data_IF_467586206888
#
_entry.id   IF_467586206888
#
_cell.length_a   1.000
_cell.length_b   1.000
_cell.length_c   1.000
_cell.angle_alpha   90.00
_cell.angle_beta   90.00
_cell.angle_gamma   90.00
#
_symmetry.space_group_name_H-M   'P 1'
#
loop_
_entity.id
_entity.type
_entity.pdbx_description
1 polymer ?
#
# COMPACT_ATOMS: atom_id res chain seq x y z
N UNK A 1 -21.71 7.80 -1.13
CA UNK A 1 -22.58 8.70 0.25
C UNK A 1 -21.96 8.18 0.97
N UNK A 2 -21.05 8.83 2.37
CA UNK A 2 -20.72 8.46 3.13
C UNK A 2 -21.59 7.76 4.24
N UNK A 3 -21.45 6.55 4.17
CA UNK A 3 -22.54 5.91 4.98
C UNK A 3 -22.10 5.79 6.70
N UNK A 4 -21.22 6.76 7.04
CA UNK A 4 -20.96 6.46 8.35
C UNK A 4 -20.82 7.72 8.18
N UNK A 5 -21.05 9.22 9.30
CA UNK A 5 -21.11 10.08 9.99
C UNK A 5 -19.78 10.07 10.65
N UNK A 6 -18.59 10.42 10.50
CA UNK A 6 -17.45 10.69 11.31
C UNK A 6 -17.27 11.69 11.88
N UNK A 7 -16.54 11.42 13.11
CA UNK A 7 -16.48 12.92 14.13
C UNK A 7 -15.12 13.49 13.06
N UNK A 8 -14.91 15.15 13.30
CA UNK A 8 -14.10 15.78 12.84
C UNK A 8 -12.75 15.62 13.04
N UNK A 9 -12.67 15.46 14.69
CA UNK A 9 -11.36 14.93 14.91
C UNK A 9 -10.56 13.29 14.53
N UNK A 10 -11.64 12.49 14.08
CA UNK A 10 -11.53 11.33 13.49
C UNK A 10 -11.04 11.62 12.07
N UNK A 11 -11.75 12.12 11.42
CA UNK A 11 -10.75 12.81 9.77
C UNK A 11 -9.54 13.40 9.91
N UNK A 12 -9.77 14.27 11.23
CA UNK A 12 -8.23 15.29 11.20
C UNK A 12 -7.44 14.06 11.17
N UNK A 13 -7.31 13.34 12.44
CA UNK A 13 -6.66 12.33 12.77
C UNK A 13 -6.09 11.46 11.75
N UNK A 14 -7.30 10.75 10.76
CA UNK A 14 -7.04 10.18 9.45
C UNK A 14 -6.11 10.96 8.39
N UNK A 15 -6.81 12.15 7.86
CA UNK A 15 -5.98 13.48 7.23
C UNK A 15 -4.24 13.75 7.93
N UNK A 16 -3.85 13.14 8.98
CA UNK A 16 -2.39 13.80 9.16
C UNK A 16 -1.98 12.87 9.36
N UNK A 17 -2.48 11.45 9.76
CA UNK A 17 -1.72 10.30 9.08
C UNK A 17 -1.60 9.24 8.06
N UNK A 18 -2.49 9.99 6.82
CA UNK A 18 -1.90 9.96 5.46
C UNK A 18 -1.10 11.02 4.61
N UNK A 19 -0.83 12.00 5.86
CA UNK A 19 -0.06 13.37 5.19
C UNK A 19 1.70 12.47 6.02
N UNK A 20 1.54 12.15 7.14
CA UNK A 20 2.89 11.23 7.60
C UNK A 20 3.40 10.43 6.75
N UNK A 21 2.16 9.08 6.71
CA UNK A 21 2.66 7.99 5.92
C UNK A 21 3.28 8.69 4.61
N UNK A 22 2.50 9.53 3.49
CA UNK A 22 3.16 10.31 2.68
C UNK A 22 4.40 10.44 2.90
N UNK A 23 4.81 11.81 3.79
CA UNK A 23 6.23 12.24 3.52
C UNK A 23 7.34 11.32 4.51
N UNK A 24 6.82 10.27 5.05
CA UNK A 24 7.52 9.04 5.53
C UNK A 24 8.10 8.51 3.94
N UNK A 25 7.01 8.13 3.34
CA UNK A 25 7.34 7.30 1.96
C UNK A 25 8.55 8.32 1.13
N UNK A 26 8.18 9.48 1.03
CA UNK A 26 8.98 10.49 0.48
C UNK A 26 10.27 10.54 1.08
N UNK A 27 10.40 10.46 2.17
CA UNK A 27 11.70 10.33 2.77
C UNK A 27 12.46 8.75 2.57
N UNK A 28 11.67 7.80 2.65
CA UNK A 28 12.24 6.55 2.33
C UNK A 28 13.02 6.29 0.69
N UNK A 29 12.09 6.77 -0.04
CA UNK A 29 12.59 7.25 -1.44
C UNK A 29 13.80 7.53 -1.81
N UNK A 30 14.04 8.85 -1.40
CA UNK A 30 15.37 10.14 -1.48
C UNK A 30 16.13 9.31 -0.74
N UNK A 31 16.43 8.78 0.10
CA UNK A 31 17.45 7.87 1.14
C UNK A 31 17.94 7.05 0.70
N UNK A 32 19.53 6.80 0.65
CA UNK A 32 20.01 5.66 0.30
C UNK A 32 19.66 4.55 0.41
N UNK A 33 20.01 3.75 0.23
CA UNK A 33 19.24 2.37 0.36
C UNK A 33 19.90 1.53 1.23
N UNK A 34 21.02 1.74 1.93
CA UNK A 34 21.46 1.62 3.41
C UNK A 34 21.44 2.51 4.45
N UNK A 35 21.14 2.12 5.71
CA UNK A 35 21.01 2.86 6.63
C UNK A 35 22.62 3.42 7.02
N UNK A 36 23.04 2.57 7.43
CA UNK A 36 24.70 2.29 7.55
C UNK A 36 25.62 2.69 5.92
N UNK A 37 26.98 2.97 6.07
CA UNK A 37 27.95 3.17 4.98
C UNK A 37 28.09 1.48 4.76
N UNK A 38 28.17 1.42 3.49
CA UNK A 38 28.27 -0.03 2.77
C UNK A 38 28.66 -0.32 0.98
N UNK A 39 29.73 -0.71 1.65
CA UNK A 39 30.19 -1.32 -0.14
C UNK A 39 29.01 -1.42 -1.08
N UNK A 40 29.47 -1.18 -2.45
CA UNK A 40 28.62 -1.48 -3.66
C UNK A 40 28.71 -3.15 -3.96
N UNK A 41 27.67 -3.71 -4.06
CA UNK A 41 27.87 -5.35 -4.14
C UNK A 41 27.00 -5.96 -5.63
N UNK A 42 27.12 -6.38 -6.07
CA UNK A 42 26.68 -7.35 -7.58
C UNK A 42 26.14 -8.50 -7.27
N UNK A 43 24.97 -8.72 -6.92
CA UNK A 43 24.32 -10.47 -6.76
C UNK A 43 25.30 -11.14 -7.77
N UNK A 44 25.21 -12.49 -7.54
CA UNK A 44 25.40 -13.72 -8.63
C UNK A 44 24.11 -13.62 -9.51
N UNK A 45 24.68 -14.22 -10.79
CA UNK A 45 23.51 -14.71 -11.92
C UNK A 45 22.69 -15.48 -11.56
N UNK A 46 21.57 -15.49 -11.46
CA UNK A 46 20.38 -16.92 -11.47
C UNK A 46 20.80 -17.75 -12.21
N UNK A 47 20.25 -19.05 -11.87
CA UNK A 47 19.93 -20.41 -12.90
C UNK A 47 19.45 -20.21 -13.94
N UNK A 48 18.44 -19.09 -13.80
CA UNK A 48 17.41 -19.17 -14.38
C UNK A 48 17.03 -17.78 -15.77
N UNK A 49 18.27 -16.79 -14.87
CA UNK A 49 18.33 -15.45 -15.56
C UNK A 49 19.35 -14.81 -15.58
N UNK A 50 19.73 -13.99 -16.40
CA UNK A 50 21.10 -13.38 -16.24
C UNK A 50 21.18 -12.30 -15.59
N UNK A 51 20.00 -11.87 -15.52
CA UNK A 51 20.03 -10.47 -14.85
C UNK A 51 20.54 -10.59 -13.16
N UNK A 52 21.27 -9.63 -13.45
CA UNK A 52 22.12 -9.32 -11.85
C UNK A 52 21.95 -8.24 -11.19
N UNK A 53 21.45 -8.67 -9.68
CA UNK A 53 20.83 -7.28 -9.29
C UNK A 53 22.40 -6.45 -8.47
N UNK A 54 22.48 -5.61 -9.01
CA UNK A 54 23.12 -4.28 -8.66
C UNK A 54 23.11 -3.56 -7.76
N UNK A 55 23.74 -2.45 -6.56
CA UNK A 55 23.72 -1.77 -5.68
C UNK A 55 25.08 -1.38 -5.12
N UNK A 56 24.99 -0.38 -5.86
CA UNK A 56 25.91 0.59 -5.90
C UNK A 56 26.32 0.87 -4.53
N UNK A 57 27.56 1.83 -4.14
CA UNK A 57 28.06 1.80 -2.64
C UNK A 57 26.97 3.17 -2.22
N UNK A 58 26.56 2.89 -1.20
CA UNK A 58 25.52 3.86 0.04
C UNK A 58 26.47 4.35 1.38
N UNK A 59 26.85 5.92 1.28
CA UNK A 59 26.98 6.33 1.80
C UNK A 59 26.98 6.36 3.41
N UNK A 60 25.44 5.48 3.42
CA UNK A 60 24.82 5.59 4.61
C UNK A 60 23.73 6.73 5.01
N UNK A 61 22.72 6.63 6.31
CA UNK A 61 22.07 8.18 6.66
C UNK A 61 22.90 8.46 6.89
N UNK A 62 22.70 10.06 7.07
CA UNK A 62 22.91 11.13 7.92
C UNK A 62 22.57 11.01 9.38
N UNK A 63 22.50 11.78 10.17
CA UNK A 63 22.15 12.01 11.00
C UNK A 63 21.33 12.56 11.32
N UNK A 64 21.00 13.55 10.42
CA UNK A 64 19.64 14.40 10.17
C UNK A 64 18.44 13.80 9.60
N UNK A 65 18.80 12.86 8.46
CA UNK A 65 18.14 12.06 8.01
C UNK A 65 17.69 11.42 8.64
N UNK A 66 18.51 9.98 10.06
CA UNK A 66 18.00 9.25 10.76
C UNK A 66 16.83 9.81 11.92
N UNK A 67 17.20 11.03 12.29
CA UNK A 67 16.45 12.03 13.03
C UNK A 67 14.91 12.22 12.72
N UNK A 68 14.92 12.09 11.12
CA UNK A 68 13.79 12.78 10.51
C UNK A 68 13.04 11.49 10.02
N UNK A 69 13.47 10.54 9.52
CA UNK A 69 12.78 8.99 9.79
C UNK A 69 12.24 8.81 11.15
N UNK A 70 12.98 8.60 12.41
CA UNK A 70 12.55 8.09 13.66
C UNK A 70 11.49 9.64 14.03
N UNK A 71 11.47 10.62 14.08
CA UNK A 71 10.49 11.90 14.51
C UNK A 71 9.02 10.90 13.53
N UNK A 72 8.80 11.17 12.02
CA UNK A 72 7.96 10.44 10.91
C UNK A 72 7.52 8.82 11.18
N UNK A 73 8.53 8.08 12.01
CA UNK A 73 7.84 6.77 12.46
C UNK A 73 7.41 6.90 13.22
N UNK A 74 7.67 7.66 14.31
CA UNK A 74 6.72 7.98 15.52
C UNK A 74 5.67 8.45 15.18
N UNK A 75 5.87 9.63 15.00
CA UNK A 75 4.20 10.65 14.31
C UNK A 75 3.64 9.48 13.91
N UNK A 76 3.99 9.03 12.76
CA UNK A 76 2.77 7.52 12.01
C UNK A 76 2.73 7.05 12.93
N UNK A 77 3.11 6.37 14.22
CA UNK A 77 3.07 5.55 14.80
C UNK A 77 1.61 5.87 15.87
N UNK A 78 2.11 7.05 16.44
CA UNK A 78 1.27 7.88 17.47
C UNK A 78 -0.27 8.27 16.59
N UNK A 79 -0.18 8.72 15.53
CA UNK A 79 -1.37 8.39 14.95
C UNK A 79 -2.38 7.82 14.26
N UNK A 80 -1.32 6.63 14.18
CA UNK A 80 -2.15 5.21 13.92
C UNK A 80 -2.37 4.36 15.13
N UNK A 81 -2.50 5.34 16.33
CA UNK A 81 -3.14 4.59 17.52
C UNK A 81 -3.89 5.44 17.89
N UNK A 82 -4.15 6.78 17.68
CA UNK A 82 -4.91 7.91 18.18
C UNK A 82 -6.12 7.62 17.50
N UNK A 83 -6.14 7.06 15.41
CA UNK A 83 -6.83 6.10 14.95
C UNK A 83 -7.70 5.02 15.33
N UNK A 84 -7.01 4.33 16.00
CA UNK A 84 -7.43 3.32 15.86
C UNK A 84 -8.05 2.63 17.55
N UNK A 85 -7.82 3.53 18.58
CA UNK A 85 -8.06 3.57 19.93
C UNK A 85 -9.17 4.55 20.06
N UNK A 86 -9.59 5.33 18.86
CA UNK A 86 -10.74 6.19 18.94
C UNK A 86 -11.99 6.19 19.41
N UNK A 87 -12.62 6.44 20.81
CA UNK A 87 -14.00 6.13 20.84
C UNK A 87 -15.73 5.84 20.24
N UNK A 88 -15.04 6.33 19.18
CA UNK A 88 -16.29 6.24 17.88
C UNK A 88 -16.26 4.82 17.64
N UNK A 89 -14.95 3.98 17.81
CA UNK A 89 -15.06 2.50 17.34
C UNK A 89 -16.05 1.65 18.58
N UNK A 90 -15.87 2.55 19.89
CA UNK A 90 -16.66 1.52 21.04
C UNK A 90 -18.11 1.86 20.52
N UNK A 91 -19.03 2.50 19.47
CA UNK A 91 -20.46 2.50 19.46
C UNK A 91 -20.51 1.41 18.07
N UNK A 92 -19.74 0.60 17.67
CA UNK A 92 -19.81 0.05 16.33
C UNK A 92 -19.71 -1.57 16.77
N UNK A 93 -19.90 -2.67 16.46
CA UNK A 93 -19.83 -4.04 16.74
C UNK A 93 -19.96 -4.74 15.46
N UNK A 94 -18.94 -5.89 15.88
CA UNK A 94 -18.35 -6.89 14.64
C UNK A 94 -18.31 -6.19 12.90
N UNK A 95 -18.43 -6.50 12.00
CA UNK A 95 -18.19 -6.06 10.72
C UNK A 95 -18.13 -4.90 10.66
N UNK A 96 -19.31 -3.93 11.07
CA UNK A 96 -19.19 -2.48 10.81
C UNK A 96 -18.10 -1.93 10.95
N UNK A 97 -16.99 -2.24 11.94
CA UNK A 97 -16.38 -1.41 12.75
C UNK A 97 -15.05 -1.56 11.27
N UNK A 98 -15.28 -2.72 10.94
CA UNK A 98 -14.21 -3.19 9.71
C UNK A 98 -14.67 -1.71 8.28
N UNK A 99 -15.77 -2.05 7.72
CA UNK A 99 -16.45 -1.46 7.20
C UNK A 99 -16.22 0.45 7.05
N UNK A 100 -16.72 0.65 8.51
CA UNK A 100 -16.30 1.75 8.90
C UNK A 100 -14.41 2.58 8.80
N UNK A 101 -14.13 1.75 9.10
CA UNK A 101 -12.62 1.71 9.16
C UNK A 101 -12.20 1.87 7.58
N UNK A 102 -12.55 1.02 6.51
CA UNK A 102 -12.56 0.98 5.44
C UNK A 102 -13.16 2.48 4.96
N UNK A 103 -14.10 2.83 4.77
CA UNK A 103 -14.93 3.83 4.21
C UNK A 103 -14.15 4.90 5.08
N UNK A 104 -13.35 5.02 6.23
CA UNK A 104 -12.62 6.38 6.81
C UNK A 104 -11.61 6.74 6.05
N UNK A 105 -10.72 5.71 5.57
CA UNK A 105 -9.36 5.81 4.51
C UNK A 105 -9.94 6.44 2.95
N UNK A 106 -11.08 6.61 2.76
CA UNK A 106 -11.32 7.41 1.14
C UNK A 106 -12.73 8.09 1.86
N UNK A 107 -12.52 8.93 3.11
CA UNK A 107 -13.83 9.63 3.17
C UNK A 107 -13.06 10.90 2.94
N UNK A 108 -11.65 11.31 2.75
CA UNK A 108 -11.05 12.48 2.34
C UNK A 108 -11.03 13.04 0.70
N UNK A 109 -12.62 12.11 -0.01
CA UNK A 109 -12.30 12.43 -1.25
C UNK A 109 -13.90 13.05 -1.68
N UNK A 110 -14.90 12.89 -0.30
CA UNK A 110 -16.50 13.13 -0.50
C UNK A 110 -17.04 14.49 -0.63
N UNK A 111 -15.82 15.68 -0.58
CA UNK A 111 -16.32 16.40 -0.56
C UNK A 111 -16.58 17.05 -2.06
N UNK A 112 -17.46 16.98 -2.96
CA UNK A 112 -17.67 17.51 -4.09
C UNK A 112 -19.14 17.86 -4.82
N UNK A 113 -20.14 18.21 -4.25
CA UNK A 113 -21.18 18.80 -5.09
C UNK A 113 -22.21 18.20 -5.70
N UNK A 114 -23.40 18.15 -5.48
CA UNK A 114 -24.82 17.67 -5.85
C UNK A 114 -24.34 18.21 -7.11
N UNK A 115 -24.45 16.95 -8.27
CA UNK A 115 -24.92 16.98 -9.65
C UNK A 115 -26.08 16.62 -9.58
N UNK A 116 -27.32 16.87 -9.71
CA UNK A 116 -28.38 15.73 -10.47
C UNK A 116 -27.86 15.73 -11.78
N UNK A 117 -27.93 14.76 -12.17
CA UNK A 117 -28.67 14.26 -13.75
C UNK A 117 -29.22 13.20 -13.40
N UNK A 118 -30.15 12.75 -14.15
CA UNK A 118 -31.37 11.73 -13.86
C UNK A 118 -30.60 10.50 -14.92
N UNK A 119 -31.06 9.27 -14.84
CA UNK A 119 -30.61 7.71 -15.06
C UNK A 119 -31.74 8.14 -16.64
N UNK A 120 -30.98 7.30 -17.81
CA UNK A 120 -31.43 6.56 -18.73
C UNK A 120 -30.06 5.83 -19.23
N UNK A 121 -30.08 4.50 -19.10
CA UNK A 121 -30.95 3.19 -19.10
C UNK A 121 -31.19 2.72 -21.29
N UNK A 122 -29.98 1.81 -20.95
CA UNK A 122 -29.82 1.06 -22.01
C UNK A 122 -28.54 0.79 -22.00
N UNK A 123 -28.31 -1.28 -22.13
CA UNK A 123 -29.11 -1.84 -23.02
C UNK A 123 -28.09 -1.97 -24.61
N UNK A 124 -27.80 -3.32 -24.25
CA UNK A 124 -26.75 -4.04 -25.00
C UNK A 124 -25.21 -4.79 -24.89
N UNK A 125 -25.38 -6.20 -24.85
CA UNK A 125 -25.45 -7.19 -25.09
C UNK A 125 -23.76 -7.33 -25.99
N UNK A 126 -23.29 -8.25 -25.78
CA UNK A 126 -21.84 -8.64 -26.14
C UNK A 126 -22.22 -9.12 -27.41
N UNK A 127 -20.84 -9.39 -28.50
CA UNK A 127 -20.43 -11.19 -27.84
C UNK A 127 -19.09 -10.75 -28.18
N UNK A 128 -18.93 -12.18 -27.60
CA UNK A 128 -17.51 -13.09 -27.31
C UNK A 128 -16.83 -12.80 -28.27
N UNK A 129 -15.39 -12.77 -28.19
CA UNK A 129 -14.42 -13.53 -28.93
C UNK A 129 -13.93 -15.16 -28.43
N UNK A 130 -14.15 -16.18 -28.86
CA UNK A 130 -13.95 -17.22 -28.43
C UNK A 130 -12.53 -17.54 -28.71
N UNK A 131 -11.74 -18.35 -27.89
CA UNK A 131 -10.15 -18.63 -27.43
C UNK A 131 -9.64 -20.06 -28.68
N UNK A 132 -8.92 -20.22 -29.55
CA UNK A 132 -8.38 -21.67 -29.96
C UNK A 132 -7.06 -21.08 -30.20
N UNK A 133 -6.33 -22.13 -29.41
CA UNK A 133 -5.64 -22.89 -29.92
C UNK A 133 -4.15 -23.21 -29.42
N UNK A 134 -3.07 -23.67 -29.52
CA UNK A 134 -3.23 -25.54 -29.09
C UNK A 134 -1.41 -25.67 -28.47
N UNK A 135 -2.06 -26.86 -27.27
CA UNK A 135 -1.42 -27.99 -26.99
C UNK A 135 -0.24 -27.80 -27.29
N UNK A 136 0.18 -29.53 -26.28
CA UNK A 136 1.32 -29.71 -26.38
C UNK A 136 2.49 -29.37 -25.25
N UNK A 137 2.86 -30.23 -24.10
CA UNK A 137 2.58 -31.68 -23.31
C UNK A 137 3.36 -31.80 -22.12
N UNK A 138 3.21 -33.17 -21.65
CA UNK A 138 3.61 -33.59 -20.34
C UNK A 138 4.31 -33.55 -19.29
N UNK A 139 3.22 -33.69 -18.44
CA UNK A 139 3.70 -34.38 -16.87
C UNK A 139 4.67 -35.49 -17.03
N UNK A 140 4.91 -36.10 -15.61
CA UNK A 140 6.01 -35.36 -15.45
C UNK A 140 6.98 -37.38 -15.62
N UNK A 141 7.86 -37.09 -15.35
CA UNK A 141 8.58 -38.39 -13.94
C UNK A 141 9.35 -38.42 -12.33
N UNK A 142 8.98 -38.65 -11.95
CA UNK A 142 9.62 -38.99 -10.36
C UNK A 142 11.29 -39.19 -10.44
N UNK A 143 12.02 -39.63 -9.53
CA UNK A 143 13.23 -40.21 -9.48
C UNK A 143 14.30 -39.09 -9.14
N UNK A 144 14.91 -38.88 -7.51
CA UNK A 144 15.32 -40.03 -6.88
C UNK A 144 16.68 -40.36 -7.21
N UNK A 145 17.82 -39.73 -6.27
CA UNK A 145 19.04 -40.00 -5.93
C UNK A 145 20.17 -38.99 -5.58
N UNK A 146 19.80 -38.58 -4.23
CA UNK A 146 21.15 -39.44 -3.77
C UNK A 146 22.79 -38.90 -4.22
N UNK A 147 23.57 -37.77 -3.46
CA UNK A 147 24.88 -37.87 -3.60
C UNK A 147 25.34 -37.31 -2.16
#
# INVERSE_FOLDING_TARGET
MAEYDFPDELRDAQLRLHRARSAYRALCRELPWSVVPAEGWTGEEGHYSSYRREFPESPGWSEGQRAEEARLRELVLTLSIEVSTHPYWAGLEGPDVVKARMALKHAEGGNGTPHESGGVGSGGAGPACDPAGDDSGGAPPVSSAAA
#
